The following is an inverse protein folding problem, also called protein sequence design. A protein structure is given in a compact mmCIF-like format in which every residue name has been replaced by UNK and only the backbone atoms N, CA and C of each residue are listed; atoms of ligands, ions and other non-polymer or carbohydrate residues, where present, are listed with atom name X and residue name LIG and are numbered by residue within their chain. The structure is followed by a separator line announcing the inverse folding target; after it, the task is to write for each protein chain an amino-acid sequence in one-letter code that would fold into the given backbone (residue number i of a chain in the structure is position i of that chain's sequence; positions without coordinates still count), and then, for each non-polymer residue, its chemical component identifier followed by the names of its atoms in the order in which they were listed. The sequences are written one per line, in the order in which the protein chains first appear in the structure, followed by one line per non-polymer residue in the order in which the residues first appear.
data_IF_362684939132
#
_entry.id   IF_362684939132
#
_cell.length_a   1.000
_cell.length_b   1.000
_cell.length_c   1.000
_cell.angle_alpha   90.00
_cell.angle_beta   90.00
_cell.angle_gamma   90.00
#
_symmetry.space_group_name_H-M   'P 1'
#
loop_
_entity.id
_entity.type
_entity.pdbx_description
1 polymer ?
#
# COMPACT_ATOMS: atom_id res chain seq x y z
N UNK A 1 0.51 -5.17 10.33
CA UNK A 1 -0.67 -5.14 9.97
C UNK A 1 -0.45 -6.31 8.39
N UNK A 2 -1.42 -7.42 7.94
CA UNK A 2 -0.85 -8.20 7.04
C UNK A 2 -2.31 -7.79 6.40
N UNK A 3 -2.04 -8.27 4.82
CA UNK A 3 -2.99 -7.88 3.82
C UNK A 3 -2.61 -8.79 2.91
N UNK A 4 -3.94 -8.88 2.13
CA UNK A 4 -4.02 -10.08 0.97
C UNK A 4 -3.64 -9.01 -0.39
N UNK A 5 -3.15 -9.67 -1.20
CA UNK A 5 -3.19 -8.59 -2.48
C UNK A 5 -3.73 -9.59 -3.44
N UNK A 6 -4.78 -9.62 -4.08
CA UNK A 6 -5.51 -10.34 -5.41
C UNK A 6 -4.39 -9.66 -6.44
N UNK A 7 -4.57 -10.71 -7.17
CA UNK A 7 -4.11 -10.96 -8.68
C UNK A 7 -5.17 -10.05 -9.43
N UNK A 8 -4.28 -8.93 -10.20
CA UNK A 8 -4.98 -7.78 -10.80
C UNK A 8 -5.94 -6.73 -10.09
N UNK A 9 -5.82 -6.91 -8.51
CA UNK A 9 -6.39 -6.00 -8.24
C UNK A 9 -5.99 -4.46 -8.12
N UNK A 10 -6.54 -3.49 -7.83
CA UNK A 10 -6.28 -2.01 -7.90
C UNK A 10 -5.46 -1.90 -7.11
N UNK A 11 -4.65 -1.46 -7.83
CA UNK A 11 -3.49 -0.68 -6.61
C UNK A 11 -4.05 0.46 -6.01
N UNK A 12 -3.44 0.71 -4.74
CA UNK A 12 -3.26 2.02 -4.14
C UNK A 12 -3.21 3.18 -4.91
N UNK A 13 -3.60 4.46 -5.38
CA UNK A 13 -2.73 6.01 -6.06
C UNK A 13 -1.25 5.75 -5.27
N UNK A 14 -0.45 6.19 -6.87
CA UNK A 14 0.77 6.57 -6.11
C UNK A 14 1.16 7.69 -5.15
N UNK A 15 1.28 7.50 -3.75
CA UNK A 15 1.35 8.34 -2.67
C UNK A 15 2.88 8.07 -2.10
N UNK A 16 3.42 9.39 -1.15
CA UNK A 16 3.88 9.20 -0.54
C UNK A 16 4.05 9.79 0.84
N UNK A 17 4.27 9.15 2.10
CA UNK A 17 4.21 9.35 3.43
C UNK A 17 5.01 10.26 4.24
N UNK A 18 4.60 11.81 4.40
CA UNK A 18 5.28 12.74 5.02
C UNK A 18 6.03 12.85 6.14
N UNK A 19 5.22 12.43 7.16
CA UNK A 19 5.38 12.12 8.21
C UNK A 19 5.92 10.08 8.89
N UNK A 20 5.57 9.45 8.06
CA UNK A 20 5.97 7.77 8.87
C UNK A 20 7.08 7.37 7.83
N UNK A 21 7.94 6.21 8.03
CA UNK A 21 8.54 5.43 7.52
C UNK A 21 7.31 4.01 7.21
N UNK A 22 7.25 3.46 6.16
CA UNK A 22 7.16 2.21 5.98
C UNK A 22 7.83 1.11 5.32
N UNK A 23 7.28 -0.47 5.58
CA UNK A 23 8.16 -1.09 5.30
C UNK A 23 7.37 -2.23 4.90
N UNK A 24 7.12 -3.05 4.00
CA UNK A 24 6.64 -4.03 3.76
C UNK A 24 7.59 -5.44 3.43
N UNK A 25 7.28 -6.48 3.72
CA UNK A 25 7.65 -8.04 4.15
C UNK A 25 6.82 -8.97 3.57
N UNK A 26 6.95 -9.36 2.50
CA UNK A 26 6.51 -10.38 1.53
C UNK A 26 6.66 -11.44 1.95
N UNK A 27 5.10 -11.83 2.22
CA UNK A 27 5.25 -13.56 3.46
C UNK A 27 5.02 -14.54 2.20
N UNK A 28 4.16 -14.12 0.87
CA UNK A 28 3.62 -15.27 0.06
C UNK A 28 3.26 -14.64 -1.45
N UNK A 29 3.43 -15.20 -2.23
CA UNK A 29 3.35 -14.48 -3.86
C UNK A 29 4.35 -13.75 -4.17
N UNK A 30 4.22 -13.08 -5.19
CA UNK A 30 5.05 -11.35 -5.98
C UNK A 30 4.21 -10.61 -5.86
N UNK A 31 5.02 -9.28 -5.40
CA UNK A 31 4.55 -8.36 -5.15
C UNK A 31 5.46 -7.38 -6.22
N UNK A 32 4.45 -6.34 -7.00
CA UNK A 32 4.94 -4.95 -7.95
C UNK A 32 5.49 -4.23 -7.35
N UNK A 33 6.23 -3.65 -6.62
CA UNK A 33 6.49 -2.15 -5.74
C UNK A 33 6.91 -1.18 -7.11
N UNK A 34 6.60 0.09 -6.41
CA UNK A 34 7.24 1.04 -7.21
C UNK A 34 7.35 1.88 -6.62
N UNK A 35 8.95 2.14 -6.32
CA UNK A 35 9.66 3.02 -5.64
C UNK A 35 10.31 4.23 -6.25
N UNK A 36 9.51 5.71 -6.34
CA UNK A 36 9.75 6.53 -7.37
C UNK A 36 9.93 6.58 -8.46
N UNK A 37 11.18 6.45 -9.23
CA UNK A 37 10.82 5.77 -10.67
C UNK A 37 11.14 4.84 -10.85
N UNK A 38 11.71 3.71 -10.30
CA UNK A 38 11.87 2.52 -10.12
C UNK A 38 10.85 0.93 -9.35
N UNK A 39 10.82 0.80 -10.37
CA UNK A 39 9.87 -1.03 -10.33
C UNK A 39 10.84 -2.21 -9.92
N UNK A 40 10.15 -2.19 -8.67
CA UNK A 40 10.85 -3.71 -8.09
C UNK A 40 10.15 -4.76 -7.94
N UNK A 41 10.53 -6.37 -8.55
CA UNK A 41 9.65 -7.39 -8.06
C UNK A 41 10.05 -7.89 -6.74
N UNK A 42 9.01 -8.04 -5.55
CA UNK A 42 8.90 -8.30 -4.60
C UNK A 42 8.93 -10.34 -4.24
N UNK A 43 9.82 -10.98 -4.58
CA UNK A 43 8.61 -12.38 -3.71
C UNK A 43 8.80 -12.83 -2.77
N UNK A 44 8.46 -14.23 -1.63
CA UNK A 44 7.91 -14.53 -0.20
C UNK A 44 9.73 -14.42 0.38
N UNK A 45 9.90 -13.72 1.32
CA UNK A 45 10.87 -13.51 1.85
C UNK A 45 11.61 -12.41 1.61
N UNK A 46 11.06 -11.37 0.78
CA UNK A 46 12.06 -10.11 0.28
C UNK A 46 10.93 -8.84 1.77
N UNK A 47 12.26 -8.18 1.70
CA UNK A 47 11.96 -7.08 2.46
C UNK A 47 11.75 -5.55 2.04
N UNK A 48 11.22 -4.52 2.01
CA UNK A 48 11.17 -3.34 1.11
C UNK A 48 11.15 -2.54 2.19
N UNK A 49 12.34 -1.49 2.49
CA UNK A 49 11.94 -0.40 3.43
C UNK A 49 11.84 0.97 2.82
N UNK A 50 10.63 1.78 2.46
CA UNK A 50 9.81 3.21 1.79
C UNK A 50 10.35 4.12 2.90
N UNK A 51 11.42 4.86 2.67
CA UNK A 51 11.96 5.78 3.51
C UNK A 51 11.07 6.80 3.16
N UNK A 52 10.62 8.07 4.45
CA UNK A 52 9.57 8.69 4.47
C UNK A 52 10.29 9.76 3.34
N UNK A 53 8.60 10.59 2.98
CA UNK A 53 8.97 11.41 1.38
C UNK A 53 8.84 10.26 0.55
N UNK A 54 9.17 9.49 0.34
CA UNK A 54 9.76 8.29 -1.14
C UNK A 54 7.77 8.19 -1.73
N UNK A 55 7.94 8.42 -2.67
CA UNK A 55 6.76 8.39 -3.65
C UNK A 55 6.63 6.63 -3.92
N UNK A 56 5.26 5.76 -3.80
CA UNK A 56 5.72 4.26 -3.79
C UNK A 56 4.05 4.50 -3.91
N UNK A 57 4.13 3.09 -4.91
CA UNK A 57 2.49 1.77 -5.04
C UNK A 57 3.22 0.75 -4.88
N UNK A 58 1.92 -0.06 -5.04
CA UNK A 58 2.41 -1.47 -5.04
C UNK A 58 1.06 -1.92 -5.83
N UNK A 59 1.13 -3.71 -6.29
CA UNK A 59 0.20 -4.28 -6.98
C UNK A 59 0.66 -5.47 -7.26
N UNK A 60 0.06 -6.25 -7.71
CA UNK A 60 0.23 -7.93 -8.07
C UNK A 60 -0.58 -8.74 -9.67
N UNK A 61 0.84 -8.13 -10.04
CA UNK A 61 0.79 -8.34 -11.78
C UNK A 61 0.68 -10.33 -12.15
N UNK A 62 0.81 -11.32 -10.64
CA UNK A 62 1.20 -12.67 -11.03
C UNK A 62 -0.58 -12.96 -10.63
N UNK A 63 -0.61 -14.23 -11.05
CA UNK A 63 -1.79 -15.26 -11.04
C UNK A 63 -2.22 -15.53 -9.64
N UNK A 64 -1.56 -15.63 -9.01
CA UNK A 64 -1.59 -16.05 -7.22
C UNK A 64 -1.73 -14.48 -6.68
N UNK A 65 -2.89 -14.92 -5.39
CA UNK A 65 -2.97 -13.54 -3.86
C UNK A 65 -1.50 -13.60 -3.42
N UNK A 66 -1.10 -12.61 -3.49
CA UNK A 66 -0.33 -11.89 -2.47
C UNK A 66 -0.20 -11.92 -1.19
N UNK A 67 0.91 -12.22 -0.42
CA UNK A 67 0.48 -11.73 1.55
C UNK A 67 1.62 -10.66 1.49
N UNK A 68 1.55 -9.64 2.40
CA UNK A 68 2.66 -8.83 2.94
C UNK A 68 2.41 -8.65 4.43
N UNK A 69 3.32 -8.66 4.86
CA UNK A 69 3.29 -7.64 6.38
C UNK A 69 3.74 -6.29 6.12
N UNK A 70 2.65 -5.25 6.18
CA UNK A 70 3.47 -3.87 6.61
C UNK A 70 3.54 -3.11 7.39
N UNK A 71 4.48 -2.59 7.95
CA UNK A 71 4.83 -1.83 8.97
C UNK A 71 4.76 -0.71 9.18
N UNK A 72 4.36 0.42 9.89
CA UNK A 72 4.24 1.73 9.75
C UNK A 72 4.84 2.13 10.82
N UNK A 73 6.21 3.21 10.83
CA UNK A 73 6.96 4.07 12.10
C UNK A 73 6.70 5.23 11.89
N UNK A 74 5.73 6.40 12.65
CA UNK A 74 4.34 5.66 13.95
C UNK A 74 3.31 5.10 13.31
N UNK A 75 2.59 4.55 13.93
CA UNK A 75 1.57 3.36 13.57
C UNK A 75 0.25 4.36 12.48
N UNK A 76 -0.63 3.74 12.08
CA UNK A 76 -1.24 4.41 11.10
C UNK A 76 -2.71 3.65 10.91
N UNK A 77 -2.87 2.87 12.30
CA UNK A 77 -4.21 2.05 12.50
C UNK A 77 -5.61 2.95 12.57
N UNK A 78 -5.30 3.78 12.71
CA UNK A 78 -6.73 4.86 12.50
C UNK A 78 -7.13 5.06 11.08
N UNK A 79 -5.95 5.27 9.62
CA UNK A 79 -6.28 5.37 8.51
C UNK A 79 -6.48 4.33 8.16
N UNK A 80 -6.18 2.81 8.10
CA UNK A 80 -6.61 1.46 8.08
C UNK A 80 -8.03 1.36 8.46
N UNK A 81 -8.44 1.50 9.61
CA UNK A 81 -10.10 1.86 10.31
C UNK A 81 -10.78 2.39 9.16
N UNK A 82 -10.31 3.52 8.95
CA UNK A 82 -11.40 4.56 8.25
C UNK A 82 -11.13 3.67 6.29
N UNK A 83 -10.26 3.24 6.48
CA UNK A 83 -10.12 2.72 4.87
C UNK A 83 -11.11 1.59 4.57
N UNK A 84 -10.90 1.20 5.56
CA UNK A 84 -11.54 -0.45 5.59
C UNK A 84 -12.99 -0.20 5.75
N UNK A 85 -13.63 1.09 6.45
CA UNK A 85 -15.15 1.34 6.38
C UNK A 85 -15.35 1.56 4.79
N UNK A 86 -14.94 2.32 4.53
CA UNK A 86 -14.63 3.26 2.63
C UNK A 86 -15.05 1.97 1.65
N UNK A 87 -14.35 0.92 1.95
CA UNK A 87 -14.18 -0.58 1.25
C UNK A 87 -15.57 -1.31 1.35
N UNK A 88 -15.96 -1.01 2.42
CA UNK A 88 -17.21 -1.95 2.96
C UNK A 88 -18.82 -1.64 2.36
N UNK A 89 -18.65 -0.76 1.68
CA UNK A 89 -20.01 -0.47 0.98
C UNK A 89 -20.36 -1.89 -0.19
N UNK A 90 -19.31 -2.51 -0.37
CA UNK A 90 -19.11 -3.64 -1.31
C UNK A 90 -18.93 -2.78 -3.11
N UNK A 91 -18.78 -1.50 -2.84
CA UNK A 91 -18.67 -0.93 -4.10
C UNK A 91 -17.35 -0.13 -4.17
N UNK A 92 -16.19 -0.27 -4.83
CA UNK A 92 -14.79 0.53 -5.23
C UNK A 92 -15.01 2.01 -4.55
N UNK A 93 -14.23 2.51 -3.65
CA UNK A 93 -14.59 3.74 -3.67
C UNK A 93 -13.85 4.81 -5.21
N UNK A 94 -14.16 5.93 -4.80
CA UNK A 94 -13.73 6.51 -6.01
C UNK A 94 -11.99 7.37 -5.36
N UNK A 95 -11.18 7.27 -6.55
CA UNK A 95 -9.95 7.89 -6.60
C UNK A 95 -10.15 9.34 -5.75
N UNK A 96 -10.71 10.03 -5.85
CA UNK A 96 -11.28 11.22 -5.28
C UNK A 96 -11.12 10.99 -3.54
N UNK A 97 -12.62 10.40 -3.33
CA UNK A 97 -12.85 9.47 -1.49
C UNK A 97 -11.18 8.98 -0.59
N UNK A 98 -10.49 8.22 -1.88
CA UNK A 98 -9.24 7.66 -1.29
C UNK A 98 -8.13 9.23 -1.42
N UNK A 99 -8.45 9.79 -1.70
CA UNK A 99 -7.24 10.82 -2.19
C UNK A 99 -7.11 11.68 -0.84
N UNK A 100 -8.60 12.23 -0.38
CA UNK A 100 -8.91 13.08 0.43
C UNK A 100 -8.85 12.16 2.01
N UNK A 101 -9.24 10.73 2.07
CA UNK A 101 -8.67 9.80 2.95
C UNK A 101 -7.15 10.21 3.51
N UNK A 102 -6.08 9.61 2.70
CA UNK A 102 -5.22 9.17 2.16
C UNK A 102 -4.46 11.07 3.08
N UNK A 103 -4.90 12.00 2.31
CA UNK A 103 -4.63 13.37 2.75
C UNK A 103 -4.73 14.13 4.43
N UNK A 104 -5.48 13.18 4.86
CA UNK A 104 -6.31 13.44 6.22
C UNK A 104 -5.00 12.76 7.31
N UNK A 105 -3.88 11.97 6.90
CA UNK A 105 -3.18 11.11 7.45
C UNK A 105 -1.73 11.34 6.91
N UNK A 106 -1.49 12.47 6.18
CA UNK A 106 -0.07 12.54 6.14
C UNK A 106 0.26 12.16 5.27
N UNK A 107 -0.61 11.57 3.28
CA UNK A 107 0.19 10.97 2.22
C UNK A 107 -0.53 12.00 1.58
N UNK A 108 0.61 12.19 0.89
CA UNK A 108 0.37 13.48 -0.37
C UNK A 108 0.65 12.33 -2.24
N UNK A 109 -0.17 12.77 -2.51
CA UNK A 109 -0.25 12.40 -3.74
C UNK A 109 1.23 12.01 -4.52
N UNK A 110 1.99 11.60 -5.49
CA UNK A 110 3.07 11.66 -5.84
C UNK A 110 2.44 10.87 -7.52
#
# INVERSE_FOLDING_TARGET
MTGIVPPGARTPPPHRHVTCSEAFFVLAGTVTFRLDDTELNGGAGDFLLVPRGAAHTFGNAGSEPARLLVLHAPAMDAYFEELHKLWSTGVPPSRESERELMSRYGMEPA
#
